data_IF_215508326236
#
_entry.id   IF_215508326236
#
_cell.length_a   1.000
_cell.length_b   1.000
_cell.length_c   1.000
_cell.angle_alpha   90.00
_cell.angle_beta   90.00
_cell.angle_gamma   90.00
#
_symmetry.space_group_name_H-M   'P 1'
#
loop_
_entity.id
_entity.type
_entity.pdbx_description
1 polymer ?
#
# COMPACT_ATOMS: atom_id res chain seq x y z
N UNK A 1 -9.54 6.49 25.13
CA UNK A 1 -10.37 7.24 24.11
C UNK A 1 -10.49 6.57 23.02
N UNK A 2 -11.94 6.17 22.28
CA UNK A 2 -11.83 5.41 21.32
C UNK A 2 -12.65 5.78 20.34
N UNK A 3 -12.56 6.36 18.99
CA UNK A 3 -13.03 6.34 17.83
C UNK A 3 -14.14 5.65 16.96
N UNK A 4 -14.83 4.73 17.41
CA UNK A 4 -15.56 3.67 16.53
C UNK A 4 -16.16 4.41 15.20
N UNK A 5 -15.31 3.63 14.51
CA UNK A 5 -15.68 4.02 13.31
C UNK A 5 -16.26 3.00 12.26
N UNK A 6 -17.33 3.45 11.53
CA UNK A 6 -17.85 2.92 10.55
C UNK A 6 -18.01 3.53 9.29
N UNK A 7 -18.36 3.19 7.97
CA UNK A 7 -17.96 3.84 6.43
C UNK A 7 -19.14 2.72 5.97
N UNK A 8 -20.11 3.68 5.00
CA UNK A 8 -20.38 3.17 3.49
C UNK A 8 -19.91 3.88 2.91
N UNK A 9 -19.85 3.08 1.17
CA UNK A 9 -18.80 3.64 0.47
C UNK A 9 -19.56 3.45 -0.87
N UNK A 10 -19.23 4.54 -1.79
CA UNK A 10 -19.68 4.07 -3.68
C UNK A 10 -19.66 2.50 -3.92
N UNK A 11 -18.53 1.95 -3.13
CA UNK A 11 -18.16 1.15 -4.14
C UNK A 11 -16.90 1.20 -5.41
N UNK A 12 -16.77 0.36 -6.16
CA UNK A 12 -15.69 0.39 -7.05
C UNK A 12 -14.30 0.11 -7.18
N UNK A 13 -13.31 0.54 -7.85
CA UNK A 13 -12.08 0.43 -7.60
C UNK A 13 -11.25 0.86 -6.36
N UNK A 14 -10.42 -0.06 -5.65
CA UNK A 14 -9.91 0.61 -4.75
C UNK A 14 -9.15 1.88 -5.15
N UNK A 15 -9.19 2.80 -4.00
CA UNK A 15 -8.74 3.61 -4.35
C UNK A 15 -9.64 5.17 -5.61
N UNK A 16 -10.62 4.59 -5.61
CA UNK A 16 -11.78 5.26 -6.46
C UNK A 16 -13.37 5.53 -5.59
N UNK A 17 -13.00 4.64 -4.97
CA UNK A 17 -14.57 4.98 -3.56
C UNK A 17 -14.28 6.08 -2.93
N UNK A 18 -15.69 6.59 -2.91
CA UNK A 18 -16.01 7.84 -2.05
C UNK A 18 -17.06 7.13 -0.95
N UNK A 19 -16.75 7.93 -0.28
CA UNK A 19 -17.71 8.03 1.33
C UNK A 19 -19.19 8.47 0.78
N UNK A 20 -20.03 7.98 1.19
CA UNK A 20 -21.83 7.84 1.55
C UNK A 20 -22.37 8.10 2.60
N UNK A 21 -21.73 7.72 3.42
CA UNK A 21 -22.29 7.65 4.53
C UNK A 21 -21.03 7.34 6.00
N UNK A 22 -21.06 8.15 7.13
CA UNK A 22 -20.24 8.01 8.02
C UNK A 22 -20.14 8.18 9.24
N UNK A 23 -20.27 7.13 10.56
CA UNK A 23 -20.38 7.37 11.57
C UNK A 23 -19.71 7.33 12.53
N UNK A 24 -19.19 7.98 13.81
CA UNK A 24 -18.39 8.27 14.52
C UNK A 24 -19.04 8.63 16.22
N UNK A 25 -18.73 6.84 16.94
CA UNK A 25 -18.91 7.18 18.27
C UNK A 25 -17.71 7.36 18.97
N UNK A 26 -17.17 8.05 19.84
CA UNK A 26 -16.16 8.82 20.76
C UNK A 26 -16.76 8.09 21.84
N UNK A 27 -15.81 6.92 22.41
CA UNK A 27 -16.21 5.92 23.57
C UNK A 27 -14.90 5.90 24.34
N UNK A 28 -15.34 6.20 25.85
CA UNK A 28 -14.44 6.04 26.87
C UNK A 28 -14.10 4.85 26.80
N UNK A 29 -14.62 3.80 26.79
CA UNK A 29 -14.04 2.54 27.27
C UNK A 29 -15.30 1.89 28.05
N UNK A 30 -16.39 2.67 28.54
CA UNK A 30 -17.64 2.92 29.44
C UNK A 30 -18.80 2.97 28.48
N UNK A 31 -19.09 4.46 28.16
CA UNK A 31 -20.18 4.88 27.27
C UNK A 31 -19.77 5.89 26.60
N UNK A 32 -20.52 6.35 25.07
CA UNK A 32 -20.47 6.88 24.20
C UNK A 32 -20.45 8.45 24.46
N UNK A 33 -19.24 9.30 25.10
CA UNK A 33 -19.13 10.39 25.01
C UNK A 33 -19.19 11.63 24.09
N UNK A 34 -19.85 10.86 22.88
CA UNK A 34 -19.92 12.22 21.36
C UNK A 34 -19.87 11.11 20.56
N UNK A 35 -21.16 11.85 19.48
CA UNK A 35 -21.25 11.05 18.53
C UNK A 35 -21.13 11.82 17.03
N UNK A 36 -20.96 11.50 15.90
CA UNK A 36 -21.21 12.55 14.69
C UNK A 36 -21.55 11.28 13.37
N UNK A 37 -22.62 11.70 12.94
CA UNK A 37 -23.15 10.63 11.95
C UNK A 37 -24.10 11.61 10.51
N UNK A 38 -23.20 11.34 9.44
CA UNK A 38 -23.97 12.06 8.57
C UNK A 38 -23.50 11.28 7.33
N UNK A 39 -24.94 11.65 6.31
CA UNK A 39 -24.83 11.58 4.92
C UNK A 39 -23.73 11.93 4.23
N UNK A 40 -22.79 11.81 2.94
CA UNK A 40 -21.68 12.30 2.53
C UNK A 40 -22.01 12.11 1.20
N UNK A 41 -22.29 13.27 0.12
CA UNK A 41 -22.32 13.54 -1.71
C UNK A 41 -21.21 13.10 -1.94
N UNK A 42 -21.10 12.29 -2.37
CA UNK A 42 -20.06 11.98 -3.41
C UNK A 42 -19.92 12.55 -4.82
N UNK A 43 -18.64 12.77 -5.43
CA UNK A 43 -18.84 13.17 -6.77
C UNK A 43 -18.90 12.13 -7.77
N UNK A 44 -19.36 10.91 -7.82
CA UNK A 44 -19.40 10.42 -8.23
C UNK A 44 -20.91 9.18 -8.35
N UNK A 45 -21.94 8.66 -9.21
CA UNK A 45 -22.59 8.18 -9.06
C UNK A 45 -22.59 7.02 -8.12
N UNK A 46 -23.85 6.64 -7.65
CA UNK A 46 -23.86 5.07 -6.60
C UNK A 46 -23.93 4.07 -7.24
N UNK A 47 -23.67 2.86 -7.62
CA UNK A 47 -24.29 1.64 -8.07
C UNK A 47 -25.55 1.48 -7.61
N UNK A 48 -26.17 0.90 -8.64
CA UNK A 48 -27.50 0.25 -7.72
C UNK A 48 -27.59 -0.96 -7.20
N UNK A 49 -26.42 -1.43 -6.80
CA UNK A 49 -26.30 -2.35 -5.81
C UNK A 49 -26.23 -2.30 -4.10
N UNK A 50 -25.32 -1.09 -4.89
CA UNK A 50 -24.76 -0.56 -3.13
C UNK A 50 -26.06 0.30 -2.87
N UNK A 51 -26.99 1.10 -3.42
CA UNK A 51 -27.99 1.57 -3.03
C UNK A 51 -29.13 0.24 -2.50
N UNK A 52 -28.92 -0.52 -2.76
CA UNK A 52 -29.80 -2.11 -2.60
C UNK A 52 -29.44 -2.33 -1.10
N UNK A 53 -27.86 -2.25 -1.33
CA UNK A 53 -27.32 -2.67 -0.17
C UNK A 53 -27.50 -2.16 1.60
N UNK A 54 -27.02 -0.68 1.32
CA UNK A 54 -26.94 0.43 2.38
C UNK A 54 -28.43 1.08 2.29
N UNK A 55 -29.70 0.96 1.36
CA UNK A 55 -30.79 1.31 1.50
C UNK A 55 -30.51 3.01 1.23
N UNK A 56 -29.35 3.42 0.88
CA UNK A 56 -29.13 5.11 0.66
C UNK A 56 -29.04 5.14 -0.75
N UNK A 57 -30.19 5.93 -1.56
CA UNK A 57 -30.14 6.13 -2.32
C UNK A 57 -29.81 7.56 -2.99
N UNK A 58 -29.81 7.79 -4.48
CA UNK A 58 -28.95 8.83 -4.69
C UNK A 58 -29.41 10.05 -4.28
N UNK A 59 -30.46 10.11 -4.62
CA UNK A 59 -31.62 11.34 -4.35
C UNK A 59 -31.09 11.84 -2.97
N UNK A 60 -31.27 10.92 -1.98
CA UNK A 60 -30.99 11.03 -0.59
C UNK A 60 -29.51 11.57 -0.40
N UNK A 61 -28.27 11.74 -1.09
CA UNK A 61 -27.55 12.00 -1.34
C UNK A 61 -27.32 13.90 -1.32
N UNK A 62 -28.06 13.87 -2.48
CA UNK A 62 -28.01 15.53 -3.67
C UNK A 62 -27.63 17.08 -2.23
N UNK A 63 -28.93 16.66 -1.32
CA UNK A 63 -28.73 17.46 -0.12
C UNK A 63 -27.46 17.30 0.91
N UNK A 64 -27.22 16.27 0.93
CA UNK A 64 -25.97 15.69 1.93
C UNK A 64 -24.75 16.31 1.67
N UNK A 65 -23.48 17.01 2.91
CA UNK A 65 -22.51 17.66 3.14
C UNK A 65 -21.55 16.85 1.97
N UNK A 66 -20.71 18.05 1.57
CA UNK A 66 -19.94 17.11 0.87
C UNK A 66 -18.53 16.74 1.81
N UNK A 67 -17.50 16.02 1.31
CA UNK A 67 -16.50 15.48 2.82
C UNK A 67 -15.80 16.66 3.13
N UNK A 68 -15.47 17.38 2.45
CA UNK A 68 -14.72 18.88 2.68
C UNK A 68 -15.44 19.37 3.87
N UNK A 69 -16.66 19.83 3.75
CA UNK A 69 -17.51 20.43 4.83
C UNK A 69 -17.68 19.91 6.27
N UNK A 70 -17.49 18.61 6.33
CA UNK A 70 -17.75 17.94 7.89
C UNK A 70 -15.89 17.12 8.19
N UNK A 71 -15.14 17.43 7.35
CA UNK A 71 -13.78 16.47 7.67
C UNK A 71 -13.02 17.53 8.61
N UNK A 72 -13.49 18.53 9.31
CA UNK A 72 -12.97 19.47 10.35
C UNK A 72 -13.70 18.52 11.41
N UNK A 73 -15.04 18.37 11.50
CA UNK A 73 -15.62 17.63 12.70
C UNK A 73 -14.77 16.24 13.01
N UNK A 74 -14.75 15.35 11.61
CA UNK A 74 -14.27 14.52 11.64
C UNK A 74 -12.44 14.55 12.60
N UNK A 75 -11.79 15.40 12.12
CA UNK A 75 -10.74 15.59 12.70
C UNK A 75 -10.66 15.57 14.38
N UNK A 76 -11.86 16.84 14.56
CA UNK A 76 -11.73 16.74 16.13
C UNK A 76 -12.48 15.54 17.08
N UNK A 77 -13.55 15.06 16.32
CA UNK A 77 -13.73 13.82 17.43
C UNK A 77 -13.04 12.59 17.15
N UNK A 78 -12.36 12.80 16.18
CA UNK A 78 -10.84 11.04 16.26
C UNK A 78 -9.66 11.72 17.34
N UNK A 79 -9.66 13.31 17.23
CA UNK A 79 -8.36 13.39 18.05
C UNK A 79 -7.68 13.16 18.71
N UNK A 80 -6.81 12.50 19.64
CA UNK A 80 -6.56 12.09 20.55
C UNK A 80 -7.04 10.60 21.03
N UNK A 81 -7.69 10.26 20.04
CA UNK A 81 -8.45 8.50 19.73
C UNK A 81 -7.69 7.97 19.57
N UNK A 82 -7.86 6.35 18.96
CA UNK A 82 -7.63 5.64 18.64
C UNK A 82 -9.08 5.38 17.97
N UNK A 83 -8.62 5.26 16.17
CA UNK A 83 -9.73 5.04 15.67
C UNK A 83 -9.85 2.99 15.23
N UNK A 84 -10.81 2.69 15.80
CA UNK A 84 -11.70 1.33 15.85
C UNK A 84 -12.30 1.39 14.46
N UNK A 85 -12.34 0.02 13.80
CA UNK A 85 -13.47 -0.18 13.07
C UNK A 85 -13.42 -1.94 13.16
N UNK A 86 -14.39 -2.51 12.48
CA UNK A 86 -14.34 -3.96 12.24
C UNK A 86 -14.57 -4.21 10.80
N UNK A 87 -12.68 -4.83 10.21
CA UNK A 87 -12.13 -4.73 9.45
C UNK A 87 -11.90 -3.38 9.06
N UNK A 88 -11.11 -2.70 9.63
CA UNK A 88 -10.78 -1.42 10.16
C UNK A 88 -9.48 -1.03 8.63
N UNK A 89 -9.03 -1.86 7.99
CA UNK A 89 -8.35 -1.30 6.84
C UNK A 89 -9.20 -0.90 5.70
N UNK A 90 -10.69 -1.43 5.58
CA UNK A 90 -11.70 -1.10 4.83
C UNK A 90 -11.84 0.74 5.29
N UNK A 91 -12.07 1.00 6.62
CA UNK A 91 -12.71 2.66 7.02
C UNK A 91 -11.51 3.33 6.98
N UNK A 92 -10.43 3.25 7.54
CA UNK A 92 -9.35 3.65 7.51
C UNK A 92 -8.74 4.22 6.40
N UNK A 93 -8.22 3.41 5.03
CA UNK A 93 -8.43 3.21 3.59
C UNK A 93 -9.13 4.82 3.00
N UNK A 94 -10.08 4.73 3.26
CA UNK A 94 -11.14 5.28 2.55
C UNK A 94 -11.40 6.57 2.71
N UNK A 95 -11.20 6.54 4.55
CA UNK A 95 -11.10 8.40 5.57
C UNK A 95 -9.90 8.87 4.75
N UNK A 96 -8.74 8.20 4.93
CA UNK A 96 -7.06 8.96 4.39
C UNK A 96 -7.41 8.83 3.04
N UNK A 97 -8.36 8.41 2.36
CA UNK A 97 -8.20 8.94 1.06
C UNK A 97 -8.77 9.80 0.56
N UNK A 98 -9.76 10.41 1.68
CA UNK A 98 -10.64 11.77 1.07
C UNK A 98 -10.09 12.69 2.18
N UNK A 99 -9.51 12.91 3.41
CA UNK A 99 -8.30 13.43 3.82
C UNK A 99 -6.76 13.65 2.62
N UNK A 100 -6.71 13.26 2.01
CA UNK A 100 -5.34 12.96 1.12
C UNK A 100 -5.41 13.80 -0.14
N UNK A 101 -7.17 13.90 -0.46
CA UNK A 101 -7.69 15.14 -1.50
C UNK A 101 -7.80 16.23 -0.86
N UNK A 102 -7.84 16.53 -0.03
CA UNK A 102 -8.07 17.53 0.91
C UNK A 102 -6.31 18.38 1.39
N UNK A 103 -5.61 17.80 0.73
CA UNK A 103 -4.07 17.51 1.08
C UNK A 103 -3.94 17.87 2.50
N UNK A 104 -4.60 16.94 3.25
CA UNK A 104 -4.09 16.60 4.69
C UNK A 104 -3.85 14.92 4.75
N UNK A 105 -3.20 15.40 5.61
CA UNK A 105 -2.39 13.47 6.13
C UNK A 105 -3.01 13.24 8.03
N UNK A 106 -4.22 12.63 7.29
CA UNK A 106 -4.92 11.72 8.20
C UNK A 106 -4.26 10.59 9.13
N UNK A 107 -3.65 10.56 10.35
CA UNK A 107 -3.50 9.77 10.83
C UNK A 107 -3.44 9.24 12.19
N UNK A 108 -4.17 8.37 12.51
CA UNK A 108 -4.51 7.72 13.83
C UNK A 108 -3.92 6.75 13.99
N UNK A 109 -4.04 5.73 15.70
CA UNK A 109 -3.89 4.62 15.66
C UNK A 109 -4.85 4.02 15.24
N UNK A 110 -4.71 2.98 15.23
CA UNK A 110 -5.94 1.91 14.35
C UNK A 110 -6.19 0.69 15.16
N UNK A 111 -7.11 0.20 15.48
CA UNK A 111 -7.65 -0.94 16.62
C UNK A 111 -8.53 -1.46 14.74
N UNK A 112 -8.37 -2.82 14.78
CA UNK A 112 -8.93 -3.70 14.01
C UNK A 112 -9.76 -4.54 15.45
N UNK A 113 -11.49 -4.47 15.34
CA UNK A 113 -12.14 -5.61 16.18
C UNK A 113 -11.99 -7.55 15.44
N UNK A 114 -11.50 -7.11 14.34
CA UNK A 114 -11.78 -9.07 13.33
C UNK A 114 -10.17 -10.10 14.51
N UNK A 115 -9.08 -9.31 14.56
CA UNK A 115 -8.08 -10.50 15.02
C UNK A 115 -8.22 -10.52 16.66
N UNK A 116 -9.15 -9.24 17.31
CA UNK A 116 -9.46 -9.46 18.23
C UNK A 116 -10.48 -10.19 18.73
N UNK A 117 -11.26 -10.46 17.65
CA UNK A 117 -12.73 -11.54 17.95
C UNK A 117 -11.99 -12.94 17.55
N UNK A 118 -11.04 -13.15 17.18
CA UNK A 118 -10.50 -14.46 16.67
C UNK A 118 -9.88 -14.74 17.46
N UNK A 119 -9.13 -13.89 18.75
CA UNK A 119 -8.09 -14.29 19.75
C UNK A 119 -9.37 -14.60 20.81
N UNK A 120 -10.14 -13.36 21.08
CA UNK A 120 -10.80 -13.74 22.52
C UNK A 120 -12.08 -14.46 22.10
N UNK A 121 -12.62 -14.86 20.97
CA UNK A 121 -14.09 -15.44 20.79
C UNK A 121 -13.12 -16.74 19.72
N UNK A 122 -12.63 -17.42 19.64
CA UNK A 122 -12.15 -18.64 18.96
C UNK A 122 -13.31 -19.46 18.40
N UNK A 123 -14.42 -19.71 19.30
CA UNK A 123 -15.51 -20.34 19.14
C UNK A 123 -16.15 -20.13 18.14
N UNK A 124 -16.36 -18.76 17.65
CA UNK A 124 -17.03 -17.99 17.17
C UNK A 124 -17.41 -19.05 15.06
N UNK A 125 -18.31 -19.32 14.89
CA UNK A 125 -18.45 -19.90 13.52
C UNK A 125 -17.43 -19.09 12.60
N UNK A 126 -17.78 -17.53 12.74
CA UNK A 126 -17.10 -16.84 11.57
C UNK A 126 -17.01 -15.49 12.05
N UNK A 127 -15.98 -14.27 11.95
CA UNK A 127 -15.64 -13.24 12.76
C UNK A 127 -16.41 -12.11 12.29
N UNK A 128 -17.12 -12.11 11.22
CA UNK A 128 -18.16 -10.90 10.79
C UNK A 128 -19.00 -10.50 11.34
N UNK A 129 -19.25 -8.88 11.51
CA UNK A 129 -19.86 -8.28 12.29
C UNK A 129 -21.50 -9.03 13.04
N UNK A 130 -21.83 -9.34 11.79
CA UNK A 130 -23.26 -9.81 11.96
C UNK A 130 -23.27 -11.77 12.71
N UNK A 131 -22.53 -11.93 12.78
CA UNK A 131 -22.14 -13.70 13.35
C UNK A 131 -21.54 -13.07 15.03
N UNK A 132 -21.29 -12.26 14.71
CA UNK A 132 -20.69 -11.42 16.32
C UNK A 132 -22.00 -11.03 16.80
N UNK A 133 -22.75 -10.07 16.38
CA UNK A 133 -23.97 -9.49 16.97
C UNK A 133 -25.12 -10.70 17.49
N UNK A 134 -24.97 -11.58 16.55
CA UNK A 134 -25.58 -12.75 16.69
C UNK A 134 -25.43 -13.52 17.72
N UNK A 135 -24.37 -14.50 17.82
CA UNK A 135 -24.02 -14.77 19.00
C UNK A 135 -24.03 -14.42 20.40
N UNK A 136 -23.46 -13.20 20.48
CA UNK A 136 -23.23 -12.11 21.30
C UNK A 136 -24.06 -11.14 21.83
N UNK A 137 -25.19 -11.39 21.31
CA UNK A 137 -26.94 -10.71 21.56
C UNK A 137 -27.26 -9.64 21.18
N UNK A 138 -25.63 -8.83 20.56
CA UNK A 138 -25.47 -7.35 20.39
C UNK A 138 -26.85 -6.87 19.38
N UNK A 139 -27.76 -5.84 19.90
CA UNK A 139 -28.47 -5.47 18.55
C UNK A 139 -28.07 -4.88 17.37
N UNK A 140 -28.43 -5.37 16.19
CA UNK A 140 -28.08 -4.09 15.42
C UNK A 140 -29.25 -4.00 14.81
N UNK A 141 -30.81 -3.20 14.50
CA UNK A 141 -31.45 -3.10 13.68
C UNK A 141 -30.91 -2.39 12.54
N UNK A 142 -30.05 -1.89 12.68
CA UNK A 142 -29.47 -1.17 11.17
C UNK A 142 -28.64 -1.65 10.48
N UNK A 143 -28.63 -2.60 9.89
CA UNK A 143 -27.44 -3.22 9.47
C UNK A 143 -27.25 -2.75 8.22
N UNK A 144 -25.99 -2.37 7.90
CA UNK A 144 -25.66 -2.13 6.72
C UNK A 144 -26.12 -0.43 6.35
N UNK A 145 -25.65 0.03 7.37
CA UNK A 145 -26.37 1.40 7.51
C UNK A 145 -24.93 2.01 9.01
N UNK A 146 -24.15 2.47 8.52
CA UNK A 146 -22.68 3.70 9.30
C UNK A 146 -23.43 3.81 11.39
N UNK A 147 -24.47 3.91 11.07
CA UNK A 147 -25.23 4.15 12.55
C UNK A 147 -25.03 2.80 13.25
N UNK A 148 -25.33 1.80 12.61
CA UNK A 148 -25.67 0.75 12.90
C UNK A 148 -24.75 -0.26 13.08
N UNK A 149 -23.80 -0.33 12.31
CA UNK A 149 -22.26 -1.13 12.47
C UNK A 149 -21.77 -0.33 13.58
N UNK A 150 -21.51 0.93 13.30
CA UNK A 150 -20.56 1.65 14.52
C UNK A 150 -21.31 1.82 15.91
N UNK A 151 -22.20 1.59 15.79
CA UNK A 151 -22.78 1.40 17.28
C UNK A 151 -22.89 -0.19 17.81
N UNK A 152 -22.97 -1.30 16.58
CA UNK A 152 -22.36 -2.73 17.02
C UNK A 152 -21.41 -3.34 17.30
N UNK A 153 -20.56 -2.32 16.47
CA UNK A 153 -18.66 -2.48 16.93
C UNK A 153 -18.56 -1.69 18.22
N UNK A 154 -19.42 -0.42 18.90
CA UNK A 154 -18.39 -0.35 19.70
C UNK A 154 -19.15 -0.97 20.79
N UNK A 155 -20.77 -1.88 21.05
CA UNK A 155 -21.20 -2.52 21.73
C UNK A 155 -20.07 -3.65 22.11
N UNK A 156 -19.02 -4.55 20.86
CA UNK A 156 -18.67 -5.54 20.68
C UNK A 156 -17.29 -4.87 21.48
N UNK A 157 -16.68 -3.86 21.15
CA UNK A 157 -15.16 -3.66 22.03
C UNK A 157 -15.84 -3.13 23.15
N UNK A 158 -16.69 -2.91 23.93
CA UNK A 158 -16.99 -3.11 25.35
C UNK A 158 -16.69 -4.63 25.46
N UNK A 159 -17.38 -5.10 24.79
CA UNK A 159 -17.25 -6.56 25.92
C UNK A 159 -15.97 -7.01 25.52
N UNK A 160 -15.25 -6.48 24.36
CA UNK A 160 -13.99 -7.15 24.20
C UNK A 160 -13.50 -6.28 25.49
N UNK A 161 -13.17 -5.01 25.57
CA UNK A 161 -12.14 -4.45 26.96
C UNK A 161 -12.55 -5.44 28.48
N UNK A 162 -14.29 -5.05 28.37
CA UNK A 162 -14.38 -6.11 29.97
C UNK A 162 -13.98 -8.13 30.03
N UNK A 163 -13.61 -8.15 28.35
CA UNK A 163 -13.32 -9.69 28.61
C UNK A 163 -11.11 -9.69 28.88
N UNK A 164 -10.61 -8.88 28.39
CA UNK A 164 -9.73 -8.11 28.57
C UNK A 164 -8.67 -8.14 29.53
N UNK A 165 -8.96 -9.21 30.36
CA UNK A 165 -8.19 -8.75 31.84
C UNK A 165 -7.10 -8.82 32.03
N UNK A 166 -6.20 -9.11 31.05
CA UNK A 166 -4.62 -9.49 31.08
C UNK A 166 -4.42 -8.61 29.91
N UNK A 167 -4.90 -7.26 29.62
CA UNK A 167 -4.55 -6.21 29.54
C UNK A 167 -3.85 -5.42 27.84
N UNK A 168 -4.07 -7.39 27.33
CA UNK A 168 -3.52 -7.50 26.26
C UNK A 168 -3.99 -6.45 25.10
N UNK A 169 -5.30 -6.11 24.69
CA UNK A 169 -5.27 -4.74 24.16
C UNK A 169 -4.73 -3.68 24.13
N UNK A 170 -4.52 -3.45 25.42
CA UNK A 170 -3.43 -2.13 25.74
C UNK A 170 -1.95 -2.46 25.15
N UNK A 171 -2.02 -4.23 25.46
CA UNK A 171 -0.45 -4.45 25.47
C UNK A 171 -0.22 -4.40 24.14
N UNK A 172 -0.35 -5.26 22.76
CA UNK A 172 -0.78 -5.15 21.59
C UNK A 172 -1.09 -4.28 20.97
N UNK A 173 -2.19 -3.58 20.86
CA UNK A 173 -2.76 -2.40 20.05
C UNK A 173 -2.32 -1.00 20.34
N UNK A 174 -2.54 -1.33 21.58
CA UNK A 174 -2.50 0.36 22.17
C UNK A 174 -0.94 1.07 23.21
N UNK A 175 -0.42 0.26 22.09
CA UNK A 175 0.54 -0.05 23.13
C UNK A 175 1.70 0.75 21.69
N UNK A 176 1.01 1.89 20.89
CA UNK A 176 1.64 2.74 20.54
C UNK A 176 2.88 3.00 21.60
N UNK A 177 3.85 3.13 21.32
CA UNK A 177 5.48 3.78 22.32
C UNK A 177 4.77 4.87 22.80
N UNK A 178 3.47 4.85 23.38
CA UNK A 178 3.50 5.79 24.88
C UNK A 178 5.25 5.61 25.69
N UNK A 179 6.24 6.30 25.47
CA UNK A 179 7.54 6.79 26.40
C UNK A 179 7.92 5.11 27.33
N UNK A 180 7.25 4.31 27.67
CA UNK A 180 7.29 3.54 28.49
C UNK A 180 7.51 1.45 28.40
N UNK A 181 7.81 1.63 27.28
CA UNK A 181 8.26 0.07 26.35
C UNK A 181 9.63 0.28 26.75
N UNK A 182 10.24 0.45 27.73
CA UNK A 182 11.71 0.85 28.00
C UNK A 182 12.66 -0.69 27.29
N UNK A 183 12.77 -1.03 25.70
CA UNK A 183 13.60 -1.49 25.54
C UNK A 183 14.98 -0.11 25.16
N UNK A 184 16.34 -0.79 25.43
CA UNK A 184 17.62 -0.45 25.42
C UNK A 184 17.66 0.39 24.47
N UNK A 185 17.11 0.57 23.24
CA UNK A 185 16.91 1.22 22.11
C UNK A 185 15.90 2.72 22.08
N UNK A 186 14.98 2.64 22.85
CA UNK A 186 13.96 3.13 22.53
C UNK A 186 13.99 5.20 22.88
N UNK A 187 14.95 5.28 23.50
CA UNK A 187 15.75 6.76 23.02
C UNK A 187 16.02 6.98 21.95
N UNK A 188 17.06 6.09 21.44
CA UNK A 188 17.86 6.01 19.84
C UNK A 188 16.72 6.46 19.17
N UNK A 189 15.72 6.12 18.87
CA UNK A 189 14.62 5.98 18.03
C UNK A 189 12.90 7.07 18.26
N UNK A 190 13.45 7.45 19.38
CA UNK A 190 12.50 8.71 19.89
C UNK A 190 11.65 9.94 19.35
N UNK A 191 12.43 9.83 18.23
CA UNK A 191 12.80 10.96 17.20
C UNK A 191 12.60 10.83 15.72
N UNK A 192 12.37 9.51 15.78
CA UNK A 192 11.75 8.71 14.16
C UNK A 192 10.75 8.97 14.31
N UNK A 193 9.73 9.73 14.69
CA UNK A 193 8.38 9.97 14.47
C UNK A 193 7.99 10.10 13.00
N UNK A 194 6.93 9.42 12.30
CA UNK A 194 6.80 9.53 11.36
C UNK A 194 7.84 9.80 10.00
N UNK A 195 9.04 9.17 10.21
CA UNK A 195 10.19 9.06 9.37
C UNK A 195 9.92 7.82 8.39
N UNK A 196 10.48 7.98 6.73
CA UNK A 196 10.49 6.61 6.22
C UNK A 196 12.01 6.99 5.29
N UNK A 197 12.27 5.27 5.52
CA UNK A 197 13.63 5.24 5.24
C UNK A 197 14.05 3.41 5.27
N UNK A 198 14.86 3.05 5.65
CA UNK A 198 15.59 2.03 6.04
C UNK A 198 16.20 1.68 7.13
N UNK A 199 16.04 0.45 8.09
CA UNK A 199 17.17 0.39 9.64
C UNK A 199 17.81 -0.58 9.25
N UNK A 200 18.67 -0.70 10.25
CA UNK A 200 19.62 -2.09 10.56
C UNK A 200 19.80 -2.00 12.03
N UNK A 201 19.50 -3.80 11.82
CA UNK A 201 19.93 -4.13 13.39
C UNK A 201 20.87 -4.73 13.37
N UNK A 202 22.09 -4.63 14.45
CA UNK A 202 23.52 -4.64 14.44
C UNK A 202 23.77 -5.81 15.80
N UNK A 203 24.57 -6.83 15.16
CA UNK A 203 24.91 -7.76 16.60
C UNK A 203 26.37 -6.95 17.75
N UNK A 204 27.12 -7.58 18.39
CA UNK A 204 28.69 -7.21 18.84
C UNK A 204 29.31 -7.34 18.37
N UNK A 205 29.00 -8.01 17.40
CA UNK A 205 30.47 -7.52 15.94
C UNK A 205 30.36 -6.86 15.14
N UNK A 206 29.32 -5.87 15.17
CA UNK A 206 29.24 -4.65 14.46
C UNK A 206 28.72 -5.20 13.11
N UNK A 207 28.27 -6.35 12.89
CA UNK A 207 27.32 -7.07 11.37
C UNK A 207 25.81 -6.12 11.82
N UNK A 208 25.93 -6.56 10.51
CA UNK A 208 24.25 -6.56 9.91
C UNK A 208 23.53 -7.61 10.25
N UNK A 209 22.55 -7.91 11.31
CA UNK A 209 21.79 -9.52 11.37
C UNK A 209 20.64 -9.02 10.86
N UNK A 210 19.95 -7.93 10.46
CA UNK A 210 18.43 -7.48 9.71
C UNK A 210 19.01 -6.29 9.55
N UNK A 211 17.77 -6.13 7.93
CA UNK A 211 17.71 -5.03 7.65
C UNK A 211 16.15 -5.07 7.54
N UNK A 212 15.67 -3.65 7.04
CA UNK A 212 14.30 -3.87 7.19
C UNK A 212 14.19 -2.30 6.43
N UNK A 213 12.74 -1.74 6.01
CA UNK A 213 12.18 -0.77 5.49
C UNK A 213 10.85 -0.20 6.04
N UNK A 214 10.74 0.67 6.40
CA UNK A 214 9.31 1.56 6.91
C UNK A 214 8.77 2.45 6.34
N UNK A 215 7.58 3.25 6.40
CA UNK A 215 6.92 4.00 6.29
C UNK A 215 6.86 4.81 7.43
N UNK A 216 6.87 3.98 8.46
CA UNK A 216 7.11 4.43 9.70
C UNK A 216 8.14 4.12 11.05
N UNK A 217 9.27 3.87 10.67
CA UNK A 217 10.39 3.22 11.52
C UNK A 217 10.61 3.07 13.08
N UNK A 218 9.96 4.11 13.44
CA UNK A 218 9.50 3.62 15.23
C UNK A 218 8.99 2.99 15.11
N UNK A 219 7.50 2.69 14.89
CA UNK A 219 6.52 1.98 14.83
C UNK A 219 7.25 0.14 14.30
N UNK A 220 7.81 0.20 13.42
CA UNK A 220 8.53 -0.96 12.90
C UNK A 220 9.45 -1.26 13.79
N UNK A 221 10.50 -0.85 14.46
CA UNK A 221 11.40 -1.25 14.88
C UNK A 221 10.91 -1.53 16.25
N UNK A 222 10.36 -0.61 16.54
CA UNK A 222 9.18 -1.17 18.28
C UNK A 222 8.76 -2.48 17.93
N UNK A 223 8.15 -2.97 16.91
CA UNK A 223 7.44 -3.92 16.55
C UNK A 223 8.74 -5.63 16.82
N UNK A 224 9.86 -5.36 16.56
CA UNK A 224 11.05 -6.01 16.63
C UNK A 224 10.87 -6.79 18.36
N UNK A 225 10.96 -5.57 18.99
CA UNK A 225 11.45 -5.56 20.34
C UNK A 225 10.19 -6.19 21.27
N UNK A 226 9.04 -5.64 20.90
CA UNK A 226 7.46 -6.08 21.50
C UNK A 226 6.87 -7.69 21.26
N UNK A 227 7.75 -8.41 19.44
CA UNK A 227 6.97 -9.41 19.59
C UNK A 227 7.80 -10.48 20.15
N UNK A 228 6.59 -11.92 20.56
CA UNK A 228 7.31 -12.72 21.30
C UNK A 228 7.45 -13.99 20.45
N UNK A 229 7.43 -13.67 18.98
CA UNK A 229 7.45 -14.94 18.02
C UNK A 229 9.17 -15.84 17.95
N UNK A 230 9.33 -16.55 17.93
CA UNK A 230 10.85 -17.41 17.62
C UNK A 230 12.24 -16.44 17.08
N UNK A 231 11.58 -15.99 16.02
CA UNK A 231 12.78 -15.02 15.52
C UNK A 231 12.72 -13.69 16.09
N UNK A 232 11.57 -12.83 16.20
CA UNK A 232 12.11 -12.02 17.31
C UNK A 232 12.79 -12.43 18.58
N UNK A 233 12.27 -13.15 19.50
CA UNK A 233 13.00 -13.00 20.51
C UNK A 233 14.74 -13.53 20.06
N UNK A 234 14.71 -14.37 19.32
CA UNK A 234 16.32 -14.83 18.90
C UNK A 234 16.88 -13.28 18.32
N UNK A 235 16.38 -12.50 17.40
CA UNK A 235 16.93 -11.21 16.81
C UNK A 235 17.02 -10.42 18.46
N UNK A 236 16.18 -10.15 18.78
CA UNK A 236 15.98 -9.25 20.82
C UNK A 236 17.40 -9.98 21.45
N UNK A 237 18.02 -11.14 21.80
CA UNK A 237 18.82 -11.29 22.20
C UNK A 237 20.28 -11.12 21.44
N UNK A 238 20.89 -10.80 20.11
CA UNK A 238 21.51 -10.69 19.41
C UNK A 238 22.06 -8.99 19.65
N UNK A 239 20.57 -8.41 19.11
CA UNK A 239 20.78 -7.00 18.78
C UNK A 239 21.43 -6.16 19.61
N UNK A 240 22.19 -5.59 19.20
CA UNK A 240 23.17 -4.10 20.25
C UNK A 240 23.37 -3.09 19.97
N UNK A 241 23.27 -2.73 18.50
CA UNK A 241 22.86 -1.13 18.15
C UNK A 241 22.16 -1.16 16.83
N UNK A 242 21.08 -0.16 16.85
CA UNK A 242 20.36 -0.03 15.49
C UNK A 242 21.17 1.38 14.72
N UNK A 243 21.16 1.04 13.33
CA UNK A 243 21.47 2.63 12.72
C UNK A 243 19.94 2.65 11.73
N UNK A 244 19.46 3.48 11.10
CA UNK A 244 18.26 4.12 10.92
C UNK A 244 18.95 5.53 9.22
N UNK A 245 18.59 4.96 8.27
CA UNK A 245 18.54 6.07 7.01
C UNK A 245 17.19 6.57 6.61
N UNK A 246 17.27 7.97 6.94
CA UNK A 246 15.55 8.16 6.08
C UNK A 246 16.47 8.48 4.98
N UNK A 247 15.23 8.32 3.81
CA UNK A 247 14.99 7.86 2.79
C UNK A 247 13.96 9.41 2.12
N UNK A 248 13.05 9.91 2.92
CA UNK A 248 12.31 10.59 2.23
C UNK A 248 11.22 10.27 1.89
N UNK A 249 11.47 8.67 0.69
CA UNK A 249 10.20 7.75 0.14
C UNK A 249 10.26 7.08 0.29
N UNK A 250 9.05 5.90 -0.30
CA UNK A 250 9.36 4.60 -0.03
C UNK A 250 9.70 3.78 -1.25
N UNK A 251 9.72 4.76 -2.33
CA UNK A 251 10.47 3.77 -3.14
C UNK A 251 12.07 3.50 -3.29
N UNK A 252 12.53 5.34 -2.76
CA UNK A 252 13.82 5.05 -2.37
C UNK A 252 14.10 4.03 -1.24
N UNK A 253 13.33 3.97 -0.16
CA UNK A 253 13.46 2.99 0.75
C UNK A 253 13.69 1.46 0.37
N UNK A 254 12.53 1.14 -0.58
CA UNK A 254 12.60 -0.06 -1.12
C UNK A 254 14.12 -0.25 -2.18
N UNK A 255 14.08 0.61 -3.10
CA UNK A 255 15.44 0.84 -3.18
C UNK A 255 16.65 -0.21 -3.03
N UNK A 256 16.80 0.97 -2.03
CA UNK A 256 18.28 1.06 -0.87
C UNK A 256 17.67 -0.47 0.03
N UNK A 257 16.76 -0.96 0.62
CA UNK A 257 16.68 -1.97 1.23
C UNK A 257 17.10 -3.30 0.07
N UNK A 258 16.87 -3.02 -1.24
CA UNK A 258 16.99 -4.41 -1.93
C UNK A 258 18.54 -4.54 -2.38
N UNK A 259 19.32 -3.30 -2.35
CA UNK A 259 21.05 -3.15 -2.95
C UNK A 259 21.33 -4.01 -1.76
N UNK A 260 21.05 -3.75 -0.76
CA UNK A 260 21.35 -3.83 0.48
C UNK A 260 21.32 -5.12 0.93
N UNK A 261 19.90 -5.75 0.75
CA UNK A 261 20.02 -7.30 1.19
C UNK A 261 20.64 -8.09 0.41
N UNK A 262 20.73 -7.92 -0.79
CA UNK A 262 22.14 -8.72 -1.82
C UNK A 262 23.17 -8.91 -1.58
N UNK A 263 23.86 -7.65 -1.01
CA UNK A 263 24.87 -7.46 -0.37
C UNK A 263 24.88 -7.74 0.99
N UNK A 264 24.86 -7.28 2.10
CA UNK A 264 24.53 -7.54 3.39
C UNK A 264 24.20 -9.06 3.47
N UNK A 265 23.12 -9.69 3.39
CA UNK A 265 22.52 -10.98 3.38
C UNK A 265 22.47 -11.40 4.84
N UNK A 266 21.74 -9.91 5.40
CA UNK A 266 21.38 -10.38 6.77
C UNK A 266 21.09 -12.03 7.19
N UNK A 267 21.28 -12.56 8.56
CA UNK A 267 21.25 -14.00 9.22
C UNK A 267 19.29 -13.63 9.10
N UNK A 268 18.87 -12.62 9.51
CA UNK A 268 17.33 -13.11 9.92
C UNK A 268 16.32 -12.38 8.97
N UNK A 269 17.35 -12.13 7.71
CA UNK A 269 16.26 -11.86 6.68
C UNK A 269 16.06 -12.93 6.09
N UNK A 270 15.26 -13.48 5.43
CA UNK A 270 14.58 -14.70 4.48
C UNK A 270 14.37 -13.94 3.35
N UNK A 271 14.48 -15.42 2.29
CA UNK A 271 14.21 -15.14 0.97
C UNK A 271 13.22 -13.74 0.25
N UNK A 272 12.06 -14.81 1.29
CA UNK A 272 10.52 -14.01 0.76
C UNK A 272 11.08 -12.97 1.54
N UNK A 273 11.74 -12.27 1.95
CA UNK A 273 11.71 -10.77 2.09
C UNK A 273 12.30 -9.84 1.24
N UNK A 274 12.95 -10.41 0.56
CA UNK A 274 13.72 -10.14 -0.70
C UNK A 274 12.55 -9.64 -1.62
N UNK A 275 11.03 -10.04 -2.16
CA UNK A 275 10.19 -9.74 -2.98
C UNK A 275 8.91 -9.64 -2.24
N UNK A 276 8.18 -8.54 -2.10
CA UNK A 276 6.71 -8.43 -1.45
C UNK A 276 5.57 -8.60 -2.21
N UNK A 277 6.68 -8.47 -3.89
CA UNK A 277 5.46 -8.86 -4.98
C UNK A 277 5.27 -10.17 -5.22
N UNK A 278 3.94 -10.47 -5.31
CA UNK A 278 3.56 -11.69 -5.27
C UNK A 278 3.33 -12.68 -6.48
N UNK A 279 3.56 -12.17 -7.64
CA UNK A 279 3.22 -12.80 -9.38
C UNK A 279 4.20 -11.74 -9.88
N UNK A 280 5.07 -12.75 -10.74
CA UNK A 280 5.80 -12.09 -12.07
C UNK A 280 5.07 -12.28 -13.61
N UNK A 281 5.69 -11.20 -14.31
CA UNK A 281 5.34 -11.80 -15.70
C UNK A 281 6.64 -12.24 -16.61
N UNK A 282 6.58 -13.29 -16.98
CA UNK A 282 7.53 -13.96 -17.37
C UNK A 282 7.34 -14.74 -18.96
N UNK A 283 8.66 -14.05 -19.52
CA UNK A 283 8.86 -14.16 -21.15
C UNK A 283 8.76 -15.57 -21.82
N UNK A 284 8.36 -16.66 -22.11
CA UNK A 284 8.78 -17.89 -22.57
C UNK A 284 8.35 -17.52 -24.28
N UNK A 285 9.85 -17.85 -24.45
CA UNK A 285 10.06 -17.90 -25.91
C UNK A 285 9.58 -19.50 -26.42
N UNK A 286 8.84 -19.24 -27.31
CA UNK A 286 7.94 -20.27 -28.07
C UNK A 286 8.54 -20.01 -29.68
N UNK A 287 7.96 -21.22 -30.47
CA UNK A 287 8.41 -21.56 -31.27
C UNK A 287 7.90 -20.73 -32.93
N UNK A 288 7.15 -19.61 -32.45
CA UNK A 288 6.99 -18.48 -33.60
C UNK A 288 6.82 -17.12 -32.66
N UNK A 289 6.78 -17.27 -31.72
CA UNK A 289 6.38 -15.76 -30.84
C UNK A 289 6.60 -15.83 -29.58
N UNK A 290 6.98 -15.02 -28.94
CA UNK A 290 7.13 -14.88 -27.27
C UNK A 290 5.71 -15.24 -26.70
N UNK A 291 5.43 -16.03 -26.07
CA UNK A 291 4.60 -15.95 -24.91
C UNK A 291 4.54 -15.71 -23.39
N UNK A 292 3.46 -15.58 -23.17
CA UNK A 292 4.00 -15.02 -21.39
C UNK A 292 2.96 -15.55 -20.60
N UNK A 293 3.89 -16.05 -19.21
CA UNK A 293 3.07 -16.44 -18.31
C UNK A 293 2.95 -15.67 -16.64
N UNK A 294 1.93 -15.34 -16.39
CA UNK A 294 1.52 -14.87 -15.01
C UNK A 294 1.48 -15.99 -13.75
N UNK A 295 2.20 -16.09 -13.26
CA UNK A 295 2.58 -17.16 -11.62
C UNK A 295 2.95 -16.52 -10.76
N UNK A 296 2.74 -17.13 -9.82
CA UNK A 296 3.75 -17.14 -8.71
C UNK A 296 5.09 -16.92 -8.38
N UNK A 297 5.73 -15.53 -7.97
CA UNK A 297 7.36 -15.70 -7.92
C UNK A 297 7.52 -17.28 -7.30
N UNK A 298 8.94 -17.71 -7.35
CA UNK A 298 9.31 -18.12 -6.45
C UNK A 298 10.84 -18.09 -6.49
N UNK A 299 11.57 -19.06 -7.53
CA UNK A 299 13.37 -18.98 -7.41
C UNK A 299 13.45 -18.24 -8.30
N UNK A 300 12.87 -17.93 -9.52
CA UNK A 300 13.16 -17.13 -10.37
C UNK A 300 12.70 -15.57 -10.99
N UNK A 301 13.79 -15.22 -11.24
CA UNK A 301 13.80 -13.50 -11.70
C UNK A 301 12.50 -13.49 -13.15
N UNK A 302 11.16 -12.77 -12.79
CA UNK A 302 10.48 -12.04 -13.72
C UNK A 302 10.38 -11.35 -14.60
N UNK A 303 10.30 -10.99 -15.95
CA UNK A 303 10.41 -9.60 -16.41
C UNK A 303 10.00 -8.55 -16.14
N UNK A 304 8.61 -8.75 -15.28
CA UNK A 304 7.90 -7.34 -14.36
C UNK A 304 7.16 -8.39 -13.17
N UNK A 305 7.56 -7.68 -12.22
CA UNK A 305 7.07 -7.79 -10.89
C UNK A 305 5.61 -7.55 -10.92
N UNK A 306 4.36 -8.15 -10.38
CA UNK A 306 2.81 -7.96 -10.37
C UNK A 306 2.81 -7.82 -8.86
N UNK A 307 1.56 -6.95 -8.78
CA UNK A 307 0.60 -7.40 -7.52
C UNK A 307 -0.35 -9.12 -7.37
N UNK A 308 -1.06 -8.82 -8.55
CA UNK A 308 -1.74 -10.01 -9.02
C UNK A 308 -1.65 -10.62 -10.12
N UNK A 309 -2.59 -11.18 -10.53
CA UNK A 309 -2.94 -11.71 -12.00
C UNK A 309 -4.10 -10.45 -12.55
N UNK A 310 -4.47 -9.97 -12.35
CA UNK A 310 -5.14 -9.00 -13.02
C UNK A 310 -4.04 -7.99 -13.56
N UNK A 311 -3.28 -7.26 -12.62
CA UNK A 311 -2.35 -6.48 -12.98
C UNK A 311 -1.63 -7.12 -14.46
N UNK A 312 -1.43 -8.27 -13.92
CA UNK A 312 -0.57 -9.10 -15.42
C UNK A 312 -1.40 -9.31 -16.72
N UNK A 313 -2.72 -9.45 -16.66
CA UNK A 313 -3.47 -9.23 -17.49
C UNK A 313 -3.55 -7.71 -17.97
N UNK A 314 -3.31 -6.87 -17.33
CA UNK A 314 -3.39 -4.89 -17.79
C UNK A 314 -2.16 -4.83 -18.44
N UNK A 315 -1.12 -5.18 -18.26
CA UNK A 315 0.20 -5.29 -19.17
C UNK A 315 0.32 -5.77 -20.32
N UNK A 316 -0.35 -7.21 -20.42
CA UNK A 316 -0.45 -7.65 -21.51
C UNK A 316 -1.55 -7.23 -22.32
N UNK A 317 -2.16 -6.70 -22.18
CA UNK A 317 -3.60 -5.59 -22.93
C UNK A 317 -2.47 -4.36 -24.10
N UNK A 318 -1.55 -3.78 -22.30
CA UNK A 318 -1.17 -2.78 -22.90
C UNK A 318 -0.02 -3.16 -24.04
N UNK A 319 0.97 -4.47 -24.02
CA UNK A 319 1.64 -4.96 -24.60
C UNK A 319 0.78 -5.51 -25.94
N UNK A 320 -0.36 -5.59 -25.89
CA UNK A 320 -0.96 -6.27 -27.53
C UNK A 320 -1.53 -4.86 -28.39
N UNK A 321 -1.88 -3.73 -27.35
CA UNK A 321 -2.32 -2.61 -27.87
C UNK A 321 -0.68 -2.12 -28.53
N UNK A 322 0.18 -1.46 -28.16
CA UNK A 322 1.67 -1.53 -28.15
C UNK A 322 2.15 -2.13 -29.55
N UNK A 323 1.90 -3.51 -29.82
CA UNK A 323 2.51 -4.11 -30.70
C UNK A 323 1.37 -4.37 -31.58
N UNK A 324 0.28 -3.81 -31.78
CA UNK A 324 -1.16 -4.26 -32.42
C UNK A 324 -1.29 -5.70 -32.79
N UNK A 325 -1.25 -6.38 -31.56
CA UNK A 325 -1.53 -7.84 -31.83
C UNK A 325 -2.40 -8.44 -31.44
N UNK A 326 -3.58 -9.82 -31.26
CA UNK A 326 -4.27 -9.79 -30.36
C UNK A 326 -3.43 -10.31 -29.18
N UNK A 327 -4.32 -9.85 -27.81
CA UNK A 327 -3.82 -10.38 -26.65
C UNK A 327 -3.47 -11.95 -26.72
N UNK A 328 -4.34 -12.64 -27.21
CA UNK A 328 -4.41 -14.25 -27.02
C UNK A 328 -3.42 -14.39 -27.83
N UNK A 329 -2.58 -13.94 -28.30
CA UNK A 329 -1.18 -14.50 -28.96
C UNK A 329 -0.17 -14.39 -27.88
N UNK A 330 -0.14 -13.53 -27.68
CA UNK A 330 0.76 -13.20 -25.90
C UNK A 330 0.53 -14.04 -24.85
N UNK A 331 -0.55 -14.46 -24.72
CA UNK A 331 -0.99 -15.21 -23.22
C UNK A 331 -0.81 -16.78 -23.55
N UNK A 332 -0.18 -17.48 -22.02
CA UNK A 332 -0.39 -18.96 -22.83
C UNK A 332 -1.89 -19.64 -22.75
N UNK A 333 -1.66 -20.84 -23.24
CA UNK A 333 -3.51 -21.30 -23.86
C UNK A 333 -4.40 -20.96 -22.44
N UNK A 334 -3.64 -21.97 -21.68
CA UNK A 334 -4.24 -21.77 -19.98
C UNK A 334 -4.74 -20.45 -19.28
N UNK A 335 -4.62 -19.77 -20.08
CA UNK A 335 -4.97 -18.27 -19.46
C UNK A 335 -5.63 -17.77 -20.21
N UNK A 336 -5.86 -17.98 -21.09
CA UNK A 336 -7.13 -17.64 -22.59
C UNK A 336 -8.38 -17.37 -22.48
N UNK A 337 -9.23 -18.10 -21.26
CA UNK A 337 -9.99 -17.97 -20.72
C UNK A 337 -10.35 -17.02 -19.74
N UNK A 338 -9.16 -16.27 -18.74
CA UNK A 338 -9.56 -15.51 -18.69
C UNK A 338 -9.21 -13.95 -18.81
N UNK A 339 -8.53 -13.88 -20.27
CA UNK A 339 -8.55 -12.69 -21.06
C UNK A 339 -9.93 -12.14 -21.49
N UNK A 340 -10.80 -13.02 -21.30
CA UNK A 340 -12.16 -12.67 -21.97
C UNK A 340 -13.15 -12.28 -20.80
N UNK A 341 -12.92 -12.04 -19.73
CA UNK A 341 -13.42 -11.51 -18.35
C UNK A 341 -13.09 -10.00 -18.30
N UNK A 342 -12.03 -9.80 -19.02
CA UNK A 342 -12.10 -8.17 -18.63
C UNK A 342 -12.40 -6.76 -19.26
N UNK A 343 -13.76 -6.50 -19.03
CA UNK A 343 -14.23 -5.40 -19.56
C UNK A 343 -13.66 -4.69 -20.74
N UNK A 344 -12.50 -4.05 -20.42
CA UNK A 344 -11.36 -3.00 -20.99
C UNK A 344 -11.51 -3.95 -22.56
N UNK A 345 -11.58 -5.39 -22.61
CA UNK A 345 -11.08 -5.81 -24.47
C UNK A 345 -12.26 -5.39 -25.29
N UNK A 346 -12.95 -5.08 -24.92
CA UNK A 346 -14.67 -5.28 -26.19
C UNK A 346 -14.45 -3.61 -27.39
N UNK A 347 -13.47 -2.69 -26.43
CA UNK A 347 -13.06 -1.81 -27.59
C UNK A 347 -11.76 -1.54 -28.63
N UNK A 348 -11.34 -2.49 -28.25
CA UNK A 348 -9.85 -2.89 -29.19
C UNK A 348 -10.12 -3.10 -30.16
N UNK A 349 -11.30 -4.35 -30.56
CA UNK A 349 -11.56 -5.04 -31.23
C UNK A 349 -11.75 -4.22 -32.97
N UNK A 350 -12.24 -2.65 -32.71
CA UNK A 350 -12.55 -2.37 -34.09
C UNK A 350 -11.75 -0.82 -34.73
N UNK A 351 -10.58 -1.34 -34.82
CA UNK A 351 -9.81 0.35 -34.88
C UNK A 351 -8.84 -0.76 -36.24
N UNK A 352 -9.29 -0.16 -37.53
CA UNK A 352 -8.61 -0.42 -38.84
C UNK A 352 -7.47 -1.54 -38.72
N UNK A 353 -8.26 -2.72 -39.72
CA UNK A 353 -7.06 -3.23 -40.72
C UNK A 353 -6.49 -2.45 -41.79
N UNK A 354 -5.32 -2.05 -41.66
CA UNK A 354 -4.43 -1.38 -42.72
C UNK A 354 -3.23 -1.87 -42.40
N UNK A 355 -2.74 -2.92 -43.56
CA UNK A 355 -1.96 -3.96 -43.61
C UNK A 355 -0.40 -2.94 -43.60
N UNK A 356 0.67 -3.01 -42.64
CA UNK A 356 2.03 -3.54 -42.81
C UNK A 356 2.40 -4.67 -42.03
N UNK A 357 2.55 -6.03 -42.87
CA UNK A 357 3.30 -6.93 -41.78
C UNK A 357 4.83 -6.55 -41.89
N UNK A 358 5.54 -6.11 -40.43
CA UNK A 358 6.28 -6.52 -40.43
C UNK A 358 7.04 -7.58 -39.28
N UNK A 359 7.06 -8.60 -39.61
CA UNK A 359 7.61 -9.62 -39.24
C UNK A 359 8.39 -9.41 -37.83
N UNK A 360 8.02 -9.10 -36.98
CA UNK A 360 9.06 -9.02 -35.67
C UNK A 360 9.34 -10.32 -35.49
N UNK A 361 11.04 -10.29 -35.48
CA UNK A 361 11.63 -11.36 -35.44
C UNK A 361 11.63 -12.00 -33.80
N UNK A 362 11.27 -13.43 -33.45
CA UNK A 362 11.29 -13.66 -32.12
C UNK A 362 11.67 -13.15 -30.78
N UNK A 363 13.07 -12.26 -31.35
CA UNK A 363 13.47 -11.71 -30.16
C UNK A 363 13.01 -10.16 -29.75
N UNK A 364 12.21 -9.80 -30.15
CA UNK A 364 11.58 -8.57 -30.36
C UNK A 364 11.15 -7.78 -29.54
N UNK A 365 10.18 -8.77 -28.69
CA UNK A 365 9.18 -8.26 -28.13
C UNK A 365 9.66 -7.86 -26.47
N UNK A 366 9.84 -6.46 -26.32
CA UNK A 366 10.59 -6.09 -25.03
C UNK A 366 9.45 -5.24 -24.09
N UNK A 367 8.92 -5.70 -22.97
CA UNK A 367 8.22 -5.10 -22.00
C UNK A 367 8.52 -3.74 -21.91
N UNK A 368 10.20 -3.66 -21.74
CA UNK A 368 10.51 -2.06 -21.19
C UNK A 368 9.90 -1.31 -22.40
N UNK A 369 9.80 -1.43 -23.18
CA UNK A 369 9.66 -0.14 -24.59
C UNK A 369 8.16 0.53 -24.24
N UNK A 370 7.57 -0.25 -23.37
CA UNK A 370 6.18 0.46 -23.06
C UNK A 370 6.24 1.10 -22.08
N UNK A 371 7.28 0.94 -20.98
CA UNK A 371 7.10 1.97 -19.82
C UNK A 371 8.82 2.93 -19.98
N UNK A 372 9.32 2.83 -20.37
CA UNK A 372 10.74 3.54 -20.53
C UNK A 372 10.98 3.34 -22.43
N UNK A 373 9.92 4.67 -22.88
CA UNK A 373 10.99 4.99 -24.11
C UNK A 373 12.21 4.96 -23.78
N UNK A 374 12.51 5.00 -25.32
CA UNK A 374 13.70 4.67 -25.56
C UNK A 374 14.67 5.85 -25.04
N UNK A 375 14.34 7.43 -25.21
CA UNK A 375 14.96 8.35 -24.18
C UNK A 375 15.11 7.88 -22.83
N UNK A 376 16.22 9.03 -22.48
CA UNK A 376 17.01 8.89 -21.55
C UNK A 376 16.31 10.11 -20.55
N UNK A 377 15.65 9.45 -19.30
CA UNK A 377 14.54 10.15 -18.73
C UNK A 377 15.51 10.18 -17.05
N UNK A 378 14.77 11.63 -16.42
CA UNK A 378 15.26 11.98 -14.63
C UNK A 378 13.83 11.87 -14.54
N UNK A 379 13.36 11.08 -13.39
CA UNK A 379 12.47 10.63 -12.22
C UNK A 379 13.08 11.15 -11.20
N UNK A 380 11.82 12.60 -10.50
CA UNK A 380 12.54 13.00 -9.47
C UNK A 380 10.78 12.81 -8.64
N UNK A 381 11.83 12.19 -7.07
CA UNK A 381 10.75 11.84 -5.78
C UNK A 381 11.04 13.33 -4.45
N UNK A 382 10.25 13.00 -3.70
CA UNK A 382 11.14 13.63 -2.52
C UNK A 382 11.98 12.95 -1.85
N UNK A 383 13.09 13.90 -1.20
CA UNK A 383 13.78 13.76 -0.27
C UNK A 383 13.38 13.72 1.29
N UNK A 384 14.73 13.73 1.78
CA UNK A 384 14.67 13.76 2.98
C UNK A 384 13.78 14.90 4.13
N UNK A 385 14.51 16.31 3.24
CA UNK A 385 14.02 17.21 4.19
C UNK A 385 13.52 18.41 2.68
N UNK A 386 12.74 19.50 2.76
CA UNK A 386 11.77 19.73 2.52
C UNK A 386 12.93 20.63 1.31
N UNK A 387 12.75 20.39 0.04
CA UNK A 387 13.83 21.26 -0.69
C UNK A 387 14.77 20.12 -1.32
N UNK A 388 15.02 19.24 -0.71
CA UNK A 388 15.99 17.89 -0.85
C UNK A 388 14.74 16.96 -2.13
N UNK A 389 15.77 16.44 -2.99
CA UNK A 389 14.58 15.81 -4.13
C UNK A 389 15.23 14.39 -4.36
N UNK A 390 15.12 13.15 -4.45
CA UNK A 390 16.07 12.32 -4.77
C UNK A 390 15.65 12.29 -6.51
N UNK A 391 16.78 12.05 -7.67
CA UNK A 391 16.47 11.70 -8.50
C UNK A 391 17.12 10.33 -8.91
N UNK A 392 15.88 9.44 -9.36
CA UNK A 392 16.34 8.49 -10.49
C UNK A 392 16.90 8.29 -11.88
N UNK A 393 18.22 7.97 -12.42
CA UNK A 393 18.27 7.99 -14.02
C UNK A 393 17.91 6.72 -14.36
N UNK A 394 17.31 6.78 -15.66
CA UNK A 394 16.74 5.79 -16.49
C UNK A 394 17.50 6.15 -17.89
N UNK A 395 18.45 5.02 -18.36
CA UNK A 395 19.12 5.27 -19.18
C UNK A 395 18.58 3.68 -20.54
N UNK A 396 18.28 4.08 -22.18
CA UNK A 396 17.89 2.64 -22.85
C UNK A 396 16.79 1.58 -21.83
N UNK A 397 16.02 2.22 -21.14
CA UNK A 397 15.04 1.57 -20.68
C UNK A 397 15.42 0.52 -19.46
N UNK A 398 16.33 0.87 -19.03
CA UNK A 398 17.02 0.32 -17.63
C UNK A 398 17.09 1.67 -16.52
N UNK A 399 16.85 0.94 -15.16
CA UNK A 399 17.21 2.15 -14.33
C UNK A 399 18.96 1.89 -13.27
N UNK A 400 19.33 3.07 -14.30
CA UNK A 400 20.87 3.29 -13.64
C UNK A 400 21.54 3.49 -12.51
N UNK A 401 20.45 4.30 -11.54
CA UNK A 401 21.13 4.77 -10.39
C UNK A 401 19.94 6.26 -10.04
N UNK A 402 20.72 6.49 -8.35
CA UNK A 402 20.31 7.67 -8.14
C UNK A 402 20.80 8.52 -7.57
N UNK A 403 20.53 9.83 -7.42
CA UNK A 403 21.09 10.78 -6.62
C UNK A 403 20.23 11.79 -6.02
N UNK A 404 20.61 11.98 -4.55
CA UNK A 404 20.51 13.23 -3.87
C UNK A 404 20.67 14.67 -4.52
N UNK A 405 19.91 15.36 -4.66
CA UNK A 405 20.14 16.87 -4.84
C UNK A 405 19.19 18.08 -4.64
N UNK A 406 19.22 18.83 -3.85
CA UNK A 406 18.56 20.47 -3.42
C UNK A 406 18.73 21.08 -4.74
N UNK A 407 17.39 21.22 -5.38
CA UNK A 407 16.53 21.75 -6.74
C UNK A 407 16.22 23.07 -6.14
N UNK A 408 15.97 23.86 -4.88
CA UNK A 408 15.81 25.07 -4.62
C UNK A 408 17.13 26.55 -5.04
N UNK A 409 18.14 26.05 -5.01
CA UNK A 409 19.20 26.77 -5.80
C UNK A 409 20.14 26.56 -6.27
N UNK A 410 19.94 25.72 -7.29
CA UNK A 410 20.38 25.12 -8.85
C UNK A 410 19.77 25.19 -9.97
N UNK A 411 20.42 26.58 -11.05
CA UNK A 411 20.11 26.48 -11.71
C UNK A 411 20.56 24.82 -12.82
N UNK A 412 19.74 23.97 -13.04
CA UNK A 412 19.66 22.59 -12.83
C UNK A 412 21.24 22.07 -14.61
N UNK A 413 21.92 22.21 -14.18
CA UNK A 413 22.61 21.40 -14.89
C UNK A 413 23.01 19.69 -14.98
N UNK A 414 21.98 19.42 -16.09
CA UNK A 414 21.88 17.50 -16.07
C UNK A 414 22.84 17.23 -16.14
N UNK A 415 24.35 17.51 -16.94
CA UNK A 415 25.36 16.73 -16.71
C UNK A 415 26.35 16.74 -15.43
N UNK A 416 25.77 17.70 -14.50
CA UNK A 416 26.16 17.66 -12.99
C UNK A 416 25.83 16.57 -12.47
N UNK A 417 23.90 16.42 -12.66
CA UNK A 417 23.49 15.68 -11.61
C UNK A 417 23.78 14.40 -12.28
N UNK A 418 24.18 14.04 -13.52
CA UNK A 418 24.41 12.85 -14.50
C UNK A 418 25.45 12.09 -13.35
N UNK A 419 26.58 13.08 -13.55
CA UNK A 419 27.93 12.80 -13.11
C UNK A 419 27.59 12.11 -11.43
N UNK A 420 26.91 12.89 -10.83
CA UNK A 420 26.50 12.43 -9.31
C UNK A 420 25.65 11.05 -9.22
N UNK A 421 25.20 10.68 -10.31
CA UNK A 421 24.52 9.39 -9.75
C UNK A 421 25.46 8.23 -9.60
N UNK A 422 24.77 7.76 -8.13
CA UNK A 422 25.04 6.89 -7.59
C UNK A 422 24.65 5.28 -8.29
N UNK A 423 25.80 4.88 -8.97
CA UNK A 423 24.87 3.63 -9.74
C UNK A 423 24.81 2.46 -8.91
N UNK A 424 23.77 1.51 -9.59
CA UNK A 424 23.25 0.54 -8.89
C UNK A 424 23.42 -0.77 -9.96
N UNK A 425 23.56 -1.76 -9.06
CA UNK A 425 23.93 -3.13 -9.98
C UNK A 425 22.54 -3.13 -10.53
N UNK A 426 22.26 -3.75 -12.07
CA UNK A 426 20.78 -4.43 -12.89
C UNK A 426 20.09 -4.86 -12.31
N UNK A 427 19.04 -4.54 -11.83
CA UNK A 427 18.41 -5.50 -11.27
C UNK A 427 16.87 -5.66 -12.28
N UNK A 428 15.99 -6.82 -12.39
CA UNK A 428 15.10 -6.62 -12.79
C UNK A 428 13.90 -6.21 -11.74
N UNK A 429 13.61 -6.47 -10.86
CA UNK A 429 13.11 -5.91 -9.78
C UNK A 429 13.22 -4.48 -9.20
N UNK A 430 14.47 -4.12 -9.51
CA UNK A 430 14.17 -2.18 -9.24
C UNK A 430 13.87 -1.83 -10.56
N UNK A 431 13.97 -2.37 -11.87
CA UNK A 431 13.13 -1.91 -13.01
C UNK A 431 11.99 -1.82 -12.99
N UNK A 432 11.35 -3.04 -11.73
CA UNK A 432 9.81 -2.72 -11.51
C UNK A 432 9.43 -2.61 -10.80
N UNK A 433 10.34 -1.94 -9.48
CA UNK A 433 10.00 -1.02 -8.50
C UNK A 433 9.53 0.98 -9.13
N UNK A 434 10.17 0.87 -10.38
CA UNK A 434 10.31 2.38 -10.75
C UNK A 434 9.11 2.02 -11.81
N UNK A 435 8.69 0.95 -12.70
CA UNK A 435 7.63 0.94 -13.32
C UNK A 435 6.23 1.39 -12.33
N UNK A 436 6.43 0.45 -11.64
CA UNK A 436 5.15 0.68 -10.80
C UNK A 436 5.35 1.95 -9.97
N UNK A 437 5.73 2.77 -9.31
CA UNK A 437 6.01 4.15 -8.79
C UNK A 437 5.51 4.91 -10.21
N UNK A 438 5.89 4.77 -11.38
CA UNK A 438 5.17 5.31 -12.31
C UNK A 438 4.08 4.95 -12.66
N UNK A 439 3.62 3.99 -12.91
CA UNK A 439 1.92 3.98 -13.22
C UNK A 439 0.89 4.01 -11.97
N UNK A 440 1.68 4.30 -11.09
CA UNK A 440 1.08 5.06 -10.08
C UNK A 440 0.84 6.30 -9.40
N UNK A 441 1.20 6.83 -10.24
CA UNK A 441 1.66 8.33 -10.20
C UNK A 441 2.38 8.89 -8.85
N UNK A 442 3.25 7.95 -8.55
CA UNK A 442 4.15 8.89 -6.97
C UNK A 442 5.16 9.43 -7.38
N UNK A 443 5.70 9.17 -8.61
CA UNK A 443 6.98 10.60 -9.11
C UNK A 443 6.99 10.76 -9.99
N UNK A 444 7.08 12.43 -10.41
CA UNK A 444 7.03 12.64 -11.19
C UNK A 444 8.18 12.56 -12.29
N UNK A 445 7.57 12.76 -13.62
CA UNK A 445 8.75 12.56 -14.51
C UNK A 445 9.08 13.54 -15.18
N UNK A 446 10.16 13.82 -15.62
CA UNK A 446 11.59 14.83 -16.29
C UNK A 446 11.86 14.58 -17.35
N UNK A 447 11.38 14.50 -18.84
CA UNK A 447 11.71 13.70 -20.03
C UNK A 447 12.88 14.67 -20.47
N UNK A 448 14.03 14.57 -20.71
CA UNK A 448 14.97 15.52 -21.28
C UNK A 448 15.55 14.36 -22.77
N UNK A 449 15.75 15.22 -23.59
CA UNK A 449 16.54 14.75 -24.54
C UNK A 449 18.08 14.81 -24.30
N UNK A 450 19.00 13.78 -24.16
CA UNK A 450 20.37 14.31 -24.22
C UNK A 450 20.75 14.38 -25.92
N UNK A 451 21.34 15.42 -26.23
CA UNK A 451 21.54 15.98 -27.14
C UNK A 451 23.25 15.45 -27.13
#
# INVERSE_FOLDING_TARGET
MYSVVDIEASGGKVGEEKIIEIAIFLFDGKKIIDQFISLVQPDCEIPIFIQKLTGIKQSDLVSAPRFYEIAKRIIEITDGSIFVAHNASFDYRILKQEFLSLGYNYDRTVLDTIPLSEKFFPELPSHGLETICNELGILNPKRHRADGDARATTKFLEILLEKDREKYIEGVYLKLPSATGKHSFSKQIENLVKTIGVYYLFNSGGEVIYLGKSDQLRVRIDRHFLSTNNKAIALQKEVKSIRVEETGSMLMAEILEHIELLSLKPKYNTPKDRYRLRYGLYKIVGKSMAQWDIRKIKNDIPELIIEDKQEGFEWLAKLSTFYNKNIDDFVLPKHRSQTMKSPKNKKAINANQNNSRFFLSKDNIDIKKIFYPDESMLLVDSGKTIGEKTIYLIEHSEFIGYSKAELATQQTDWNLLKKRIIKVPKSKYLNSLIVKALKDNKIGSLKFKFS
#
